data_IF_411785905475
#
_entry.id   IF_411785905475
#
_cell.length_a   1.000
_cell.length_b   1.000
_cell.length_c   1.000
_cell.angle_alpha   90.00
_cell.angle_beta   90.00
_cell.angle_gamma   90.00
#
_symmetry.space_group_name_H-M   'P 1'
#
loop_
_entity.id
_entity.type
_entity.pdbx_description
1 polymer ?
#
# COMPACT_ATOMS: atom_id res chain seq x y z
N UNK A 1 22.83 -19.85 24.14
CA UNK A 1 20.89 -20.03 24.22
C UNK A 1 20.36 -19.16 23.75
N UNK A 2 20.43 -18.25 23.40
CA UNK A 2 19.51 -17.37 22.40
C UNK A 2 19.94 -17.53 20.87
N UNK A 3 21.39 -17.44 20.47
CA UNK A 3 21.69 -17.32 19.60
C UNK A 3 21.51 -18.81 18.94
N UNK A 4 20.82 -20.09 19.57
CA UNK A 4 20.85 -21.32 19.08
C UNK A 4 19.08 -21.42 18.79
N UNK A 5 18.89 -20.51 19.64
CA UNK A 5 17.14 -20.49 19.20
C UNK A 5 16.51 -19.74 17.97
N UNK A 6 17.68 -18.93 17.15
CA UNK A 6 17.64 -17.76 16.39
C UNK A 6 18.05 -18.05 15.30
N UNK A 7 18.98 -19.96 15.49
CA UNK A 7 19.66 -19.90 14.06
C UNK A 7 20.77 -18.90 13.91
N UNK A 8 21.77 -18.15 14.93
CA UNK A 8 22.63 -17.14 14.65
C UNK A 8 21.88 -15.59 14.00
N UNK A 9 20.65 -15.45 13.96
CA UNK A 9 19.74 -14.29 13.63
C UNK A 9 19.97 -13.26 14.52
N UNK A 10 20.20 -12.02 14.70
CA UNK A 10 20.17 -11.00 15.21
C UNK A 10 19.10 -10.88 16.10
N UNK A 11 19.14 -10.94 17.39
CA UNK A 11 17.99 -11.02 18.27
C UNK A 11 18.18 -9.88 19.58
N UNK A 12 19.42 -9.28 19.33
CA UNK A 12 19.28 -7.96 20.76
C UNK A 12 18.85 -8.40 22.04
N UNK A 13 19.45 -9.52 22.15
CA UNK A 13 18.75 -9.27 23.75
C UNK A 13 17.90 -10.24 24.14
N UNK A 14 17.06 -10.55 23.61
CA UNK A 14 15.05 -10.84 23.87
C UNK A 14 14.65 -11.53 22.35
N UNK A 15 13.57 -12.52 22.81
CA UNK A 15 13.19 -14.06 22.40
C UNK A 15 11.85 -13.36 22.36
N UNK A 16 10.85 -13.80 21.65
CA UNK A 16 9.57 -14.11 21.97
C UNK A 16 8.79 -15.03 21.11
N UNK A 17 7.85 -15.97 21.78
CA UNK A 17 8.00 -17.12 20.94
C UNK A 17 6.24 -16.27 20.78
N UNK A 18 5.83 -16.04 19.66
CA UNK A 18 4.33 -15.67 19.00
C UNK A 18 3.63 -16.37 18.40
N UNK A 19 2.28 -16.23 18.05
CA UNK A 19 0.90 -17.16 17.02
C UNK A 19 2.16 -16.21 15.49
N UNK A 20 1.51 -17.48 14.47
CA UNK A 20 1.21 -16.77 12.95
C UNK A 20 0.77 -15.81 12.75
N UNK A 21 1.30 -14.64 11.98
CA UNK A 21 0.47 -13.71 11.78
C UNK A 21 -0.27 -14.12 10.80
N UNK A 22 -1.98 -13.65 11.00
CA UNK A 22 -2.85 -14.09 9.80
C UNK A 22 -3.68 -12.70 9.77
N UNK A 23 -3.73 -12.10 8.11
CA UNK A 23 -4.36 -11.41 7.43
C UNK A 23 -6.23 -11.72 7.54
N UNK A 24 -6.85 -10.54 7.81
CA UNK A 24 -8.63 -10.42 8.09
C UNK A 24 -8.67 -10.47 6.12
N UNK A 25 -9.72 -11.07 5.84
CA UNK A 25 -10.26 -10.66 4.76
C UNK A 25 -11.03 -9.29 4.91
N UNK A 26 -10.79 -8.21 3.34
CA UNK A 26 -10.91 -6.88 3.42
C UNK A 26 -12.47 -7.03 2.96
N UNK A 27 -13.62 -6.58 3.69
CA UNK A 27 -14.74 -6.55 3.26
C UNK A 27 -15.03 -5.18 2.65
N UNK A 28 -15.52 -4.97 1.67
CA UNK A 28 -15.83 -3.68 0.77
C UNK A 28 -17.01 -2.61 2.13
N UNK A 29 -16.91 -2.02 2.21
CA UNK A 29 -17.37 -0.94 3.08
C UNK A 29 -17.67 0.68 2.89
N UNK A 30 -18.97 1.37 2.90
CA UNK A 30 -18.92 3.05 2.82
C UNK A 30 -18.06 3.46 3.65
N UNK A 31 -17.02 4.65 2.59
CA UNK A 31 -16.04 5.53 3.32
C UNK A 31 -16.56 5.95 4.69
N UNK A 32 -17.89 5.99 4.77
CA UNK A 32 -18.08 6.49 6.26
C UNK A 32 -17.96 5.81 7.45
N UNK A 33 -17.92 4.30 7.07
CA UNK A 33 -17.24 3.31 8.40
C UNK A 33 -15.68 3.59 9.07
N UNK A 34 -14.50 4.31 7.84
CA UNK A 34 -13.19 4.25 7.86
C UNK A 34 -13.47 6.09 8.40
N UNK A 35 -13.82 6.55 8.82
CA UNK A 35 -13.87 8.04 9.58
C UNK A 35 -13.62 8.20 10.56
N UNK A 36 -12.03 7.91 11.28
CA UNK A 36 -11.78 8.12 12.35
C UNK A 36 -11.42 9.63 12.74
N UNK A 37 -11.38 11.16 12.00
CA UNK A 37 -11.34 11.82 11.95
C UNK A 37 -12.13 12.80 10.87
N UNK A 38 -12.09 13.98 11.20
CA UNK A 38 -12.36 14.92 10.06
C UNK A 38 -11.39 15.11 8.55
N UNK A 39 -10.84 13.88 8.27
CA UNK A 39 -9.80 13.69 7.33
C UNK A 39 -11.04 12.51 6.60
N UNK A 40 -10.88 12.71 5.11
CA UNK A 40 -11.42 11.44 4.14
C UNK A 40 -10.38 10.46 4.93
N UNK A 41 -11.01 9.40 4.30
CA UNK A 41 -10.45 7.33 4.62
C UNK A 41 -9.45 7.92 3.65
N UNK A 42 -8.29 7.25 3.49
CA UNK A 42 -7.82 6.37 2.39
C UNK A 42 -7.43 5.17 2.80
N UNK A 43 -7.74 4.40 1.67
CA UNK A 43 -7.09 2.46 1.94
C UNK A 43 -5.80 2.75 1.02
N UNK A 44 -4.80 2.10 0.62
CA UNK A 44 -4.01 1.83 -0.06
C UNK A 44 -4.16 0.43 -0.30
N UNK A 45 -3.79 -0.12 -1.35
CA UNK A 45 -4.22 -1.45 -2.14
C UNK A 45 -2.72 -1.42 -2.68
N UNK A 46 -2.34 -2.99 -2.42
CA UNK A 46 -1.20 -3.42 -3.08
C UNK A 46 -1.35 -4.84 -3.70
N UNK A 47 -1.11 -4.07 -5.00
CA UNK A 47 -1.37 -5.39 -6.34
C UNK A 47 0.11 -6.09 -6.97
N UNK A 48 0.34 -6.82 -6.36
CA UNK A 48 1.50 -7.68 -6.34
C UNK A 48 2.86 -7.34 -6.10
N UNK A 49 2.68 -6.68 -4.66
CA UNK A 49 4.34 -6.11 -4.58
C UNK A 49 5.23 -6.93 -3.86
N UNK A 50 6.16 -7.65 -4.91
CA UNK A 50 7.11 -8.71 -4.37
C UNK A 50 8.64 -8.76 -3.74
N UNK A 51 9.11 -7.50 -3.67
CA UNK A 51 10.14 -7.07 -2.67
C UNK A 51 9.86 -6.68 -0.99
N UNK A 52 9.99 -8.05 -0.03
CA UNK A 52 9.77 -7.86 1.04
C UNK A 52 10.43 -6.51 1.64
N UNK A 53 11.47 -5.86 1.30
CA UNK A 53 12.19 -4.53 1.56
C UNK A 53 10.64 -3.50 1.39
N UNK A 54 10.24 -3.26 -0.04
CA UNK A 54 9.25 -2.24 -0.38
C UNK A 54 8.31 -2.40 0.28
N UNK A 55 7.83 -3.87 0.64
CA UNK A 55 6.87 -3.68 1.32
C UNK A 55 6.36 -3.76 2.56
N UNK A 56 7.69 -3.82 3.47
CA UNK A 56 7.78 -3.50 4.72
C UNK A 56 7.58 -1.47 4.61
N UNK A 57 8.48 -1.31 3.73
CA UNK A 57 8.68 0.26 3.61
C UNK A 57 7.08 0.96 3.46
N UNK A 58 6.46 0.32 2.59
CA UNK A 58 5.01 0.86 2.33
C UNK A 58 4.60 1.19 3.30
N UNK A 59 4.56 -0.36 4.30
CA UNK A 59 3.49 -0.30 5.44
C UNK A 59 4.16 0.37 6.96
N UNK A 60 5.37 0.90 6.61
CA UNK A 60 6.09 2.31 7.67
C UNK A 60 5.37 3.28 7.39
N UNK A 61 5.12 3.67 5.84
CA UNK A 61 4.97 4.74 5.13
C UNK A 61 3.35 4.77 5.70
N UNK A 62 2.64 4.48 5.03
CA UNK A 62 1.35 3.94 5.43
C UNK A 62 0.99 3.94 6.54
N UNK A 63 1.00 3.61 7.70
CA UNK A 63 0.76 3.47 9.55
C UNK A 63 0.61 4.78 9.82
N UNK A 64 2.52 5.60 9.82
CA UNK A 64 3.09 6.88 9.60
C UNK A 64 2.16 7.76 9.67
N UNK A 65 1.67 7.95 7.59
CA UNK A 65 0.71 8.64 7.62
C UNK A 65 -0.89 9.20 7.86
N UNK A 66 -0.96 7.97 8.49
CA UNK A 66 -2.51 7.82 9.21
C UNK A 66 -3.21 7.35 7.90
N UNK A 67 -3.21 6.31 6.85
CA UNK A 67 -3.53 5.54 6.11
C UNK A 67 -4.78 4.57 7.00
N UNK A 68 -6.10 4.64 6.26
CA UNK A 68 -7.19 4.12 7.66
C UNK A 68 -6.62 2.19 7.32
N UNK A 69 -6.82 1.99 6.07
CA UNK A 69 -6.03 0.56 5.83
C UNK A 69 -5.27 0.30 4.89
N UNK A 70 -4.42 -0.56 4.79
CA UNK A 70 -3.59 -1.54 3.68
C UNK A 70 -4.87 -2.71 3.26
N UNK A 71 -4.62 -3.14 1.92
CA UNK A 71 -5.18 -4.35 2.01
C UNK A 71 -4.15 -4.80 0.39
N UNK A 72 -3.97 -6.15 0.76
CA UNK A 72 -2.78 -6.69 -0.16
C UNK A 72 -3.59 -7.90 -1.04
N UNK A 73 -3.03 -8.36 -1.92
CA UNK A 73 -3.30 -9.30 -2.89
C UNK A 73 -3.25 -10.64 -1.87
N UNK A 74 -4.36 -11.78 -1.76
CA UNK A 74 -3.83 -13.04 -0.84
C UNK A 74 -2.67 -13.91 -1.47
N UNK A 75 -2.91 -13.60 -3.11
CA UNK A 75 -1.60 -14.26 -3.70
C UNK A 75 -0.38 -13.21 -4.10
N UNK A 76 0.64 -13.95 -5.21
CA UNK A 76 1.59 -13.15 -5.31
C UNK A 76 1.97 -11.98 -5.05
N UNK A 77 1.81 -11.68 -3.91
CA UNK A 77 2.78 -10.56 -2.76
C UNK A 77 3.66 -11.23 -1.66
N UNK A 78 4.99 -10.40 -1.75
CA UNK A 78 5.79 -10.92 -0.47
C UNK A 78 5.01 -11.46 0.86
N UNK A 79 5.30 -12.48 1.04
CA UNK A 79 4.80 -13.04 2.14
C UNK A 79 5.07 -11.81 3.41
N UNK A 80 4.68 -12.11 4.44
CA UNK A 80 5.29 -11.37 5.68
C UNK A 80 5.94 -11.87 6.50
N UNK A 81 7.13 -11.61 6.00
CA UNK A 81 8.68 -12.45 6.55
C UNK A 81 9.24 -11.72 7.14
N UNK A 82 10.50 -11.93 8.40
CA UNK A 82 11.09 -11.20 9.00
C UNK A 82 12.05 -10.01 7.98
N UNK A 83 12.01 -10.10 6.95
CA UNK A 83 12.64 -8.88 6.17
C UNK A 83 11.31 -7.93 6.23
N UNK A 84 10.21 -8.19 5.88
CA UNK A 84 9.17 -7.33 6.14
C UNK A 84 9.13 -6.72 7.49
N UNK A 85 8.94 -7.44 8.11
CA UNK A 85 8.66 -6.95 10.11
C UNK A 85 9.49 -5.98 10.07
N UNK A 86 11.20 -6.15 9.69
CA UNK A 86 12.21 -6.02 10.36
C UNK A 86 12.02 -4.27 9.36
N UNK A 87 11.74 -4.42 8.29
CA UNK A 87 11.75 -3.25 6.89
C UNK A 87 10.67 -2.06 7.28
N UNK A 88 9.52 -2.76 8.41
CA UNK A 88 8.65 -1.75 8.39
C UNK A 88 8.57 -1.13 10.30
N UNK A 89 9.60 -1.63 10.85
CA UNK A 89 10.03 -1.20 11.87
C UNK A 89 8.78 -1.18 12.83
N UNK A 90 8.35 -2.21 12.97
CA UNK A 90 6.61 -2.35 14.20
C UNK A 90 5.73 -2.09 13.51
N UNK A 91 5.40 -1.23 11.92
CA UNK A 91 4.46 -1.10 11.33
C UNK A 91 3.38 -2.13 10.97
N UNK A 92 3.87 -3.10 10.88
CA UNK A 92 3.43 -4.54 10.41
C UNK A 92 2.63 -5.25 11.52
N UNK A 93 3.14 -5.05 12.28
CA UNK A 93 2.51 -6.14 13.86
C UNK A 93 1.53 -4.95 14.39
N UNK A 94 1.60 -3.55 14.51
CA UNK A 94 0.47 -2.74 14.74
C UNK A 94 -0.32 -2.72 13.93
N UNK A 95 -0.32 -2.41 12.80
CA UNK A 95 -1.46 -2.82 11.50
C UNK A 95 -2.39 -3.85 11.72
N UNK A 96 -1.48 -5.13 11.70
CA UNK A 96 -2.25 -6.62 12.00
C UNK A 96 -3.50 -6.02 13.79
N UNK A 97 -2.35 -6.31 14.35
CA UNK A 97 -3.43 -5.83 15.72
C UNK A 97 -4.48 -5.29 15.59
N UNK A 98 -4.85 -4.21 14.81
CA UNK A 98 -5.61 -3.05 14.76
C UNK A 98 -6.25 -3.40 13.43
N UNK A 99 -6.16 -4.26 12.62
CA UNK A 99 -7.44 -4.79 11.29
C UNK A 99 -7.19 -3.85 10.49
N UNK A 100 -5.75 -3.08 10.21
CA UNK A 100 -5.53 -1.91 9.42
C UNK A 100 -4.79 -2.60 8.43
N UNK A 101 -4.24 -3.89 8.54
CA UNK A 101 -3.28 -4.73 7.41
C UNK A 101 -4.57 -5.82 7.28
N UNK A 102 -5.10 -5.72 5.82
CA UNK A 102 -5.95 -6.66 5.87
C UNK A 102 -5.30 -7.92 4.31
N UNK A 103 -6.34 -8.65 3.55
CA UNK A 103 -6.01 -9.25 2.76
C UNK A 103 -7.34 -9.41 1.70
N UNK A 104 -7.38 -9.40 0.24
CA UNK A 104 -8.33 -9.64 -0.76
C UNK A 104 -8.15 -10.73 -1.41
N UNK A 105 -9.08 -11.90 -2.03
CA UNK A 105 -8.95 -13.04 -2.51
C UNK A 105 -8.86 -12.38 -4.34
N UNK A 106 -9.89 -11.48 -4.47
CA UNK A 106 -9.93 -10.94 -5.52
C UNK A 106 -9.85 -9.38 -5.48
N UNK A 107 -8.63 -8.66 -5.70
CA UNK A 107 -8.83 -7.40 -5.48
C UNK A 107 -9.93 -7.14 -7.10
N UNK A 108 -9.92 -7.10 -7.87
CA UNK A 108 -10.91 -6.62 -9.27
C UNK A 108 -12.19 -6.19 -8.82
N UNK A 109 -12.96 -7.60 -7.86
CA UNK A 109 -13.91 -7.70 -7.81
C UNK A 109 -14.35 -6.48 -6.07
N UNK A 110 -13.48 -6.83 -5.67
CA UNK A 110 -13.24 -5.60 -4.06
C UNK A 110 -13.13 -4.42 -4.88
N UNK A 111 -12.36 -3.89 -5.69
CA UNK A 111 -12.29 -2.29 -6.42
C UNK A 111 -13.40 -2.08 -7.24
N UNK A 112 -14.20 -3.23 -7.86
CA UNK A 112 -15.46 -2.83 -8.26
C UNK A 112 -16.27 -2.61 -7.31
N UNK A 113 -16.85 -3.19 -6.55
CA UNK A 113 -18.13 -3.13 -5.19
C UNK A 113 -17.57 -1.81 -4.30
N UNK A 114 -16.29 -1.51 -4.25
CA UNK A 114 -15.68 -0.33 -3.04
C UNK A 114 -16.21 0.61 -4.18
N UNK A 115 -15.89 1.04 -5.32
CA UNK A 115 -16.47 1.90 -6.46
C UNK A 115 -18.11 2.09 -6.38
N UNK A 116 -18.45 1.06 -6.01
CA UNK A 116 -19.94 1.46 -6.56
C UNK A 116 -20.46 1.63 -5.07
N UNK A 117 -19.28 1.59 -3.74
CA UNK A 117 -19.85 2.19 -2.38
C UNK A 117 -19.30 3.72 -2.38
N UNK A 118 -19.34 4.00 -3.24
CA UNK A 118 -18.80 5.36 -3.32
C UNK A 118 -17.03 6.09 -2.91
N UNK A 119 -16.43 4.96 -3.16
CA UNK A 119 -14.92 5.54 -3.18
C UNK A 119 -14.23 5.66 -4.33
N UNK A 120 -13.50 6.61 -4.31
CA UNK A 120 -12.55 6.68 -5.58
C UNK A 120 -11.27 6.11 -5.70
N UNK A 121 -11.34 5.05 -6.78
CA UNK A 121 -10.35 4.28 -7.25
C UNK A 121 -9.46 4.77 -8.04
N UNK A 122 -8.48 5.42 -7.28
CA UNK A 122 -6.90 6.04 -8.29
C UNK A 122 -6.04 4.75 -8.07
N UNK A 123 -5.74 4.61 -9.40
CA UNK A 123 -4.40 3.86 -9.88
C UNK A 123 -3.02 4.16 -10.15
N UNK A 124 -1.94 4.10 -9.62
CA UNK A 124 -0.76 4.61 -9.71
C UNK A 124 0.39 3.95 -10.77
N UNK A 125 0.29 4.64 -12.43
CA UNK A 125 1.12 4.50 -12.84
C UNK A 125 1.29 5.34 -14.01
N UNK A 126 2.14 5.26 -14.75
CA UNK A 126 2.39 6.27 -15.85
C UNK A 126 1.48 5.75 -17.34
N UNK A 127 1.10 6.53 -17.53
CA UNK A 127 0.33 6.42 -19.36
C UNK A 127 -0.71 8.01 -19.80
N UNK A 128 -1.00 7.93 -20.72
CA UNK A 128 -1.86 8.57 -21.33
C UNK A 128 -2.61 8.89 -20.41
N UNK A 129 -3.33 10.50 -20.36
CA UNK A 129 -4.35 10.86 -19.58
C UNK A 129 -3.72 10.51 -17.96
N UNK A 130 -2.82 10.50 -17.71
CA UNK A 130 -2.64 10.35 -16.00
C UNK A 130 -2.69 11.89 -15.54
N UNK A 131 -3.40 11.82 -14.43
CA UNK A 131 -3.49 13.52 -14.23
C UNK A 131 -1.88 13.39 -12.87
N UNK A 132 -1.99 14.66 -12.28
CA UNK A 132 -0.45 14.73 -11.65
C UNK A 132 -1.42 14.68 -10.23
N UNK A 133 -0.43 14.04 -9.20
CA UNK A 133 -0.43 13.68 -7.81
C UNK A 133 -0.86 15.27 -7.25
N UNK A 134 -0.48 16.36 -7.52
CA UNK A 134 -1.20 17.40 -7.05
C UNK A 134 -2.87 17.65 -7.18
N UNK A 135 -3.53 16.96 -8.27
CA UNK A 135 -5.19 17.10 -8.44
C UNK A 135 -5.29 15.89 -7.21
N UNK A 136 -4.92 15.12 -6.55
CA UNK A 136 -5.08 13.92 -5.56
C UNK A 136 -5.99 15.01 -4.68
N UNK A 137 -5.98 15.82 -4.32
CA UNK A 137 -6.33 16.71 -2.98
C UNK A 137 -7.69 17.28 -3.14
N UNK A 138 -8.61 16.75 -3.17
CA UNK A 138 -10.12 17.47 -3.64
C UNK A 138 -10.69 16.79 -2.32
N UNK A 139 -9.91 15.98 -0.68
CA UNK A 139 -10.89 15.60 0.29
C UNK A 139 -11.75 14.16 -0.13
N UNK A 140 -12.14 13.63 -1.24
CA UNK A 140 -12.90 12.86 -1.86
C UNK A 140 -12.67 11.23 -1.11
N UNK A 141 -13.02 10.21 -0.39
CA UNK A 141 -12.11 8.83 0.05
C UNK A 141 -12.03 8.44 -0.79
N UNK A 142 -10.78 8.06 -0.81
CA UNK A 142 -9.81 7.46 -2.03
C UNK A 142 -9.88 5.78 -1.79
N UNK A 143 -9.37 4.89 -2.53
CA UNK A 143 -8.62 4.01 -2.47
C UNK A 143 -7.54 3.99 -3.80
N UNK A 144 -6.41 3.84 -3.12
CA UNK A 144 -4.90 4.17 -4.15
C UNK A 144 -4.39 2.69 -4.22
N UNK A 145 -4.60 2.23 -5.28
CA UNK A 145 -3.97 1.48 -5.99
C UNK A 145 -2.31 1.51 -6.28
N UNK A 146 -1.21 0.49 -6.03
CA UNK A 146 -0.27 0.74 -6.29
C UNK A 146 0.24 -0.74 -6.57
N UNK A 147 0.64 -0.67 -8.09
CA UNK A 147 0.93 -1.69 -8.80
C UNK A 147 2.26 -2.57 -8.50
N UNK A 148 2.52 -3.96 -9.19
CA UNK A 148 3.14 -4.19 -9.33
C UNK A 148 5.34 -3.37 -9.69
N UNK A 149 6.01 -3.71 -9.22
CA UNK A 149 7.32 -2.45 -8.95
C UNK A 149 7.56 -2.67 -10.66
N UNK A 150 7.72 -3.79 -11.46
CA UNK A 150 8.52 -3.81 -12.86
C UNK A 150 6.92 -3.69 -14.02
N UNK A 151 6.12 -4.20 -13.58
CA UNK A 151 4.84 -4.06 -14.35
C UNK A 151 3.70 -3.22 -14.70
N UNK A 152 3.65 -2.65 -13.49
CA UNK A 152 3.04 -1.52 -12.77
C UNK A 152 1.51 -2.03 -12.58
N UNK A 153 0.08 -1.39 -12.59
CA UNK A 153 -1.04 -1.90 -12.64
C UNK A 153 -1.21 -2.51 -13.56
N UNK A 154 -1.94 -4.19 -13.69
CA UNK A 154 -2.78 -5.16 -14.29
C UNK A 154 -4.14 -4.80 -14.99
N UNK A 155 -4.12 -4.66 -15.69
CA UNK A 155 -5.19 -4.00 -16.80
C UNK A 155 -6.47 -4.39 -16.33
N UNK A 156 -7.22 -5.37 -15.89
CA UNK A 156 -8.20 -5.26 -15.13
C UNK A 156 -8.70 -4.73 -13.70
N UNK A 157 -7.13 -4.42 -12.92
CA UNK A 157 -6.96 -3.55 -11.88
C UNK A 157 -7.39 -2.27 -12.50
N UNK A 158 -7.05 -1.59 -13.29
CA UNK A 158 -6.66 -0.44 -14.27
C UNK A 158 -8.00 -0.12 -14.68
N UNK A 159 -8.77 -1.27 -14.96
CA UNK A 159 -10.20 -0.81 -15.47
C UNK A 159 -10.79 -0.52 -14.14
N UNK A 160 -11.41 -1.10 -12.96
CA UNK A 160 -11.34 -0.67 -11.98
C UNK A 160 -11.07 1.50 -11.38
N UNK A 161 -10.30 1.61 -12.18
CA UNK A 161 -9.62 2.65 -11.80
C UNK A 161 -10.30 3.98 -12.22
N UNK A 162 -11.39 5.03 -11.83
CA UNK A 162 -11.96 5.94 -12.21
C UNK A 162 -10.53 6.79 -13.06
N UNK A 163 -9.66 7.33 -12.17
CA UNK A 163 -8.52 8.04 -12.56
C UNK A 163 -7.01 7.39 -12.15
N UNK A 164 -6.19 8.00 -12.91
CA UNK A 164 -4.65 7.51 -12.94
C UNK A 164 -3.80 8.40 -12.92
N UNK A 165 -2.57 8.17 -11.52
CA UNK A 165 -2.08 9.04 -10.81
C UNK A 165 -0.71 8.98 -11.34
N UNK A 166 -0.10 9.58 -12.01
CA UNK A 166 1.52 10.32 -12.38
C UNK A 166 2.36 11.17 -11.02
N UNK A 167 3.18 10.76 -10.76
CA UNK A 167 4.05 11.63 -9.91
C UNK A 167 4.96 12.41 -10.84
N UNK A 168 4.71 13.78 -11.24
CA UNK A 168 5.52 14.42 -12.15
C UNK A 168 7.34 14.26 -11.97
N UNK A 169 7.86 14.17 -12.86
CA UNK A 169 9.14 13.96 -13.00
C UNK A 169 10.20 15.56 -13.22
N UNK A 170 11.19 15.83 -13.53
CA UNK A 170 11.52 16.88 -13.86
C UNK A 170 12.78 16.23 -14.67
N UNK A 171 13.08 15.36 -14.92
CA UNK A 171 14.38 14.54 -15.66
C UNK A 171 14.34 15.19 -16.99
N UNK A 172 14.98 16.33 -17.71
CA UNK A 172 15.04 17.42 -18.75
C UNK A 172 15.94 16.36 -20.17
N UNK A 173 16.66 15.60 -19.44
CA UNK A 173 17.68 14.68 -20.32
C UNK A 173 16.68 13.02 -20.66
N UNK A 174 16.99 12.82 -22.11
CA UNK A 174 16.20 11.91 -22.83
C UNK A 174 16.87 10.28 -22.32
N UNK A 175 18.28 10.82 -22.67
CA UNK A 175 19.07 9.89 -22.33
C UNK A 175 19.48 9.41 -20.90
N UNK A 176 19.15 10.18 -19.75
CA UNK A 176 19.08 9.46 -18.23
C UNK A 176 18.29 9.76 -17.40
N UNK A 177 17.02 9.68 -18.52
CA UNK A 177 15.64 9.43 -17.53
C UNK A 177 15.60 8.08 -16.93
N UNK A 178 15.45 8.41 -15.43
CA UNK A 178 14.65 7.33 -14.60
C UNK A 178 13.15 7.18 -14.87
N UNK A 179 13.03 5.75 -15.45
CA UNK A 179 11.48 5.60 -15.85
C UNK A 179 10.35 5.65 -14.68
N UNK A 180 10.52 5.62 -13.92
CA UNK A 180 10.02 5.45 -12.53
C UNK A 180 10.64 5.86 -11.54
N UNK A 181 10.04 5.95 -10.46
CA UNK A 181 10.20 5.88 -8.60
C UNK A 181 10.31 4.25 -8.29
N UNK A 182 11.03 4.32 -7.09
CA UNK A 182 10.75 2.95 -6.39
C UNK A 182 9.23 2.88 -5.84
N UNK A 183 8.41 1.95 -6.09
CA UNK A 183 7.16 1.61 -5.63
C UNK A 183 7.04 2.38 -3.92
N UNK A 184 8.11 2.53 -3.13
CA UNK A 184 7.73 2.21 -2.11
C UNK A 184 7.49 4.05 -1.47
N UNK A 185 8.72 4.14 -2.29
CA UNK A 185 8.92 5.92 -2.49
C UNK A 185 7.42 6.67 -3.01
N UNK A 186 6.75 5.73 -4.32
CA UNK A 186 6.12 6.84 -4.76
C UNK A 186 4.88 6.65 -4.02
N UNK A 187 4.51 5.52 -3.14
CA UNK A 187 3.63 5.05 -2.29
C UNK A 187 3.01 6.70 -1.32
N UNK A 188 4.83 6.66 -0.59
CA UNK A 188 4.81 7.94 0.54
C UNK A 188 4.17 9.05 0.26
N UNK A 189 4.89 9.28 -1.14
CA UNK A 189 4.13 11.00 -1.69
C UNK A 189 2.84 11.02 -2.26
N UNK A 190 2.79 9.68 -2.97
CA UNK A 190 1.19 10.10 -3.20
C UNK A 190 0.09 10.31 -2.06
N UNK A 191 0.26 9.02 -0.79
CA UNK A 191 0.07 8.99 0.45
C UNK A 191 -0.05 10.24 1.20
N UNK A 192 0.74 10.91 1.41
CA UNK A 192 1.17 12.22 1.55
C UNK A 192 0.37 13.69 0.73
N UNK A 193 0.29 13.36 -0.43
CA UNK A 193 -0.39 14.34 -1.15
C UNK A 193 -1.87 13.98 -0.96
N UNK A 194 -2.48 12.64 -0.20
CA UNK A 194 -3.88 12.42 -0.24
C UNK A 194 -4.33 12.61 1.26
N UNK A 195 -3.23 12.68 1.95
CA UNK A 195 -3.37 12.79 3.76
C UNK A 195 -3.48 14.12 4.24
N UNK A 196 -3.03 14.87 3.84
CA UNK A 196 -2.24 16.37 4.14
C UNK A 196 -2.07 17.77 3.28
N UNK A 197 -3.13 17.38 2.42
CA UNK A 197 -3.36 18.82 1.64
C UNK A 197 -5.02 18.34 1.30
#
# INVERSE_FOLDING_TARGET
>A
MLNHITGDKPHQGVVLDAAPIQLKEFVPAEPSEFTESERSPVILVLDEIHDPQNFGAILRSAHFLGCSAVVVSDRNTAPLSPAVSRASVGALEVMVANDKLMKARNLHEMLAISGDLGWRVVGASSGPNSITSTKLSDGQPTILVMGNEHRGLRKHIRQCCQDVVIIPGQATDEDTRVDSLNVSVASAILLYELLHH
#
